data_IF_758347707805
#
_entry.id   IF_758347707805
#
_cell.length_a   1.000
_cell.length_b   1.000
_cell.length_c   1.000
_cell.angle_alpha   90.00
_cell.angle_beta   90.00
_cell.angle_gamma   90.00
#
_symmetry.space_group_name_H-M   'P 1'
#
loop_
_entity.id
_entity.type
_entity.pdbx_description
1 polymer ?
#
# COMPACT_ATOMS: atom_id res chain seq x y z
N UNK A 1 -0.48 10.37 -2.15
CA UNK A 1 0.06 8.98 -1.33
C UNK A 1 1.41 8.64 -1.32
N UNK A 2 2.29 8.67 -1.12
CA UNK A 2 3.91 8.02 -0.98
C UNK A 2 4.03 6.56 -0.71
N UNK A 3 3.74 5.89 -2.04
CA UNK A 3 4.22 4.33 -1.83
C UNK A 3 5.56 3.89 -2.17
N UNK A 4 5.85 3.42 -1.04
CA UNK A 4 7.16 2.49 -1.13
C UNK A 4 7.15 1.38 -1.90
N UNK A 5 8.11 1.53 -3.23
CA UNK A 5 8.19 0.39 -4.19
C UNK A 5 9.26 -0.26 -3.63
N UNK A 6 9.24 -1.56 -4.37
CA UNK A 6 10.81 -2.43 -4.13
C UNK A 6 10.34 -3.60 -5.70
N UNK A 7 11.10 -4.61 -5.87
CA UNK A 7 11.62 -5.46 -6.93
C UNK A 7 11.27 -6.79 -6.02
N UNK A 8 10.73 -8.02 -6.53
CA UNK A 8 10.83 -9.00 -6.03
C UNK A 8 12.18 -9.83 -6.22
N UNK A 9 13.20 -9.42 -6.65
CA UNK A 9 14.46 -9.71 -6.65
C UNK A 9 15.21 -8.83 -5.91
N UNK A 10 14.77 -8.10 -5.22
CA UNK A 10 15.61 -7.12 -4.05
C UNK A 10 15.62 -8.22 -2.98
N UNK A 11 16.75 -7.93 -1.87
CA UNK A 11 17.19 -8.31 -0.71
C UNK A 11 16.38 -7.65 0.46
N UNK A 12 15.94 -8.45 1.76
CA UNK A 12 15.68 -7.42 2.91
C UNK A 12 16.35 -6.30 3.40
N UNK A 13 17.77 -7.19 3.25
CA UNK A 13 18.81 -5.83 3.43
C UNK A 13 18.92 -4.84 2.57
N UNK A 14 18.56 -5.06 1.45
CA UNK A 14 18.95 -3.56 -0.04
C UNK A 14 17.19 -3.09 0.31
N UNK A 15 16.19 -3.21 0.68
CA UNK A 15 14.88 -2.73 1.17
C UNK A 15 15.62 -2.40 2.47
N UNK A 16 15.76 -2.19 3.55
CA UNK A 16 16.18 -1.70 4.39
C UNK A 16 17.50 -0.88 4.53
N UNK A 17 17.91 -0.91 3.91
CA UNK A 17 19.07 0.01 3.08
C UNK A 17 18.25 1.21 3.14
N UNK A 18 17.60 0.96 1.61
CA UNK A 18 17.02 1.68 0.87
C UNK A 18 15.71 2.82 1.83
N UNK A 19 15.21 2.23 3.07
CA UNK A 19 14.52 3.07 3.69
C UNK A 19 15.35 4.02 4.45
N UNK A 20 16.65 3.52 5.16
CA UNK A 20 17.36 4.25 5.89
C UNK A 20 18.00 5.53 5.05
N UNK A 21 18.30 5.56 3.76
CA UNK A 21 18.26 6.74 3.15
C UNK A 21 17.75 7.39 3.04
N UNK A 22 16.21 7.12 2.79
CA UNK A 22 15.24 8.42 2.47
C UNK A 22 15.00 9.59 4.01
N UNK A 23 15.01 10.77 3.85
CA UNK A 23 14.52 11.68 4.19
C UNK A 23 13.18 11.97 4.99
N UNK A 24 12.78 10.98 4.04
CA UNK A 24 11.02 11.21 4.46
C UNK A 24 10.67 10.07 4.31
N UNK A 25 9.54 9.34 5.11
CA UNK A 25 8.85 8.49 4.91
C UNK A 25 7.52 8.16 4.91
N UNK A 26 6.79 7.81 4.38
CA UNK A 26 5.37 7.76 4.66
C UNK A 26 4.50 7.33 6.42
N UNK A 27 3.86 7.94 6.73
CA UNK A 27 2.63 7.82 8.08
C UNK A 27 1.72 7.43 7.58
N UNK A 28 1.02 6.34 8.08
CA UNK A 28 2.31 5.36 8.49
C UNK A 28 2.80 4.64 7.13
N UNK A 29 4.14 3.39 7.77
CA UNK A 29 4.87 3.27 6.88
C UNK A 29 4.46 1.44 7.87
N UNK A 30 3.81 0.48 6.64
CA UNK A 30 2.81 -0.45 7.12
C UNK A 30 3.77 -1.25 6.18
N UNK A 31 3.79 -1.32 4.90
CA UNK A 31 3.52 -2.36 3.79
C UNK A 31 4.57 -1.62 2.48
N UNK A 32 4.93 -2.62 1.91
CA UNK A 32 6.02 -2.31 0.82
C UNK A 32 5.84 -2.71 -0.06
N UNK A 33 5.48 -1.91 -1.45
CA UNK A 33 4.33 -2.52 -2.42
C UNK A 33 5.94 -3.52 -3.67
N UNK A 34 5.43 -4.30 -3.52
CA UNK A 34 6.54 -5.30 -4.49
C UNK A 34 5.95 -5.35 -6.30
N UNK A 35 6.48 -4.78 -6.60
CA UNK A 35 6.23 -4.76 -8.31
C UNK A 35 7.15 -5.52 -9.29
N UNK A 36 6.97 -5.34 -10.57
CA UNK A 36 7.62 -6.50 -11.24
C UNK A 36 9.21 -5.41 -11.98
N UNK A 37 9.72 -5.47 -12.31
CA UNK A 37 11.11 -5.10 -12.76
C UNK A 37 10.73 -3.89 -13.98
N UNK A 38 11.12 -2.93 -14.25
CA UNK A 38 10.96 -2.26 -15.78
C UNK A 38 12.57 -1.85 -16.25
N UNK A 39 12.69 -1.86 -17.45
CA UNK A 39 13.52 -1.28 -18.14
C UNK A 39 14.15 -0.31 -17.57
N UNK A 40 13.59 0.72 -16.87
CA UNK A 40 14.12 1.89 -16.14
C UNK A 40 15.14 1.71 -14.78
N UNK A 41 15.09 0.87 -14.06
CA UNK A 41 15.31 0.21 -12.73
C UNK A 41 14.92 1.46 -11.82
N UNK A 42 13.61 2.17 -12.28
CA UNK A 42 13.03 3.35 -11.49
C UNK A 42 12.28 2.84 -10.28
N UNK A 43 12.47 2.46 -8.84
CA UNK A 43 11.86 2.08 -7.90
C UNK A 43 10.67 3.28 -7.59
N UNK A 44 10.69 4.23 -8.03
CA UNK A 44 9.56 5.34 -7.35
C UNK A 44 8.56 5.19 -8.87
N UNK A 45 8.36 4.32 -9.60
CA UNK A 45 8.11 4.64 -10.64
C UNK A 45 6.31 3.84 -10.49
N UNK A 46 5.32 4.50 -10.61
CA UNK A 46 3.86 3.89 -10.70
C UNK A 46 3.68 3.61 -12.44
N UNK A 47 2.70 2.35 -12.28
CA UNK A 47 2.62 2.07 -13.33
C UNK A 47 3.16 0.61 -14.27
N UNK A 48 3.54 0.47 -13.39
CA UNK A 48 3.76 -1.18 -13.05
C UNK A 48 2.96 -2.53 -12.77
N UNK A 49 2.96 -3.44 -13.06
CA UNK A 49 2.70 -4.35 -12.67
C UNK A 49 2.77 -4.70 -10.73
N UNK A 50 1.75 -5.07 -10.49
CA UNK A 50 1.71 -5.09 -8.69
C UNK A 50 1.80 -6.46 -8.92
N UNK A 51 2.82 -7.25 -7.95
CA UNK A 51 3.31 -8.50 -7.47
C UNK A 51 2.32 -9.13 -5.99
N UNK A 52 2.80 -8.06 -5.20
CA UNK A 52 2.01 -8.54 -3.91
C UNK A 52 2.35 -7.44 -2.88
N UNK A 53 2.66 -7.52 -1.50
CA UNK A 53 3.50 -6.45 -0.69
C UNK A 53 4.12 -7.34 0.55
N UNK A 54 5.02 -6.70 1.05
CA UNK A 54 5.70 -7.50 2.11
C UNK A 54 5.74 -6.35 3.66
N UNK A 55 4.71 -6.73 4.22
CA UNK A 55 4.48 -6.00 5.54
C UNK A 55 5.95 -5.40 6.32
N UNK A 56 5.96 -4.77 7.01
CA UNK A 56 7.00 -3.92 7.50
C UNK A 56 7.69 -5.07 8.33
N UNK A 57 6.53 -5.40 9.69
CA UNK A 57 7.39 -6.34 10.78
C UNK A 57 7.46 -7.93 9.50
N UNK A 58 7.34 -8.52 8.82
CA UNK A 58 7.71 -9.73 8.33
C UNK A 58 9.05 -9.44 7.95
N UNK A 59 9.49 -7.97 7.23
CA UNK A 59 10.65 -7.46 6.62
C UNK A 59 11.39 -7.38 7.60
N UNK A 60 11.06 -7.07 9.02
CA UNK A 60 12.15 -6.58 10.05
C UNK A 60 12.46 -8.16 10.67
N UNK A 61 11.38 -9.04 10.70
CA UNK A 61 11.94 -9.91 11.40
C UNK A 61 12.57 -11.73 9.89
N UNK A 62 12.97 -10.97 9.29
CA UNK A 62 13.34 -12.09 7.74
C UNK A 62 14.78 -11.64 7.83
N UNK A 63 15.33 -12.50 7.45
CA UNK A 63 16.89 -12.45 7.07
C UNK A 63 17.27 -11.80 6.29
N UNK A 64 18.50 -10.84 6.44
CA UNK A 64 18.98 -10.02 5.10
C UNK A 64 19.32 -10.38 3.68
N UNK A 65 19.54 -11.66 3.71
CA UNK A 65 19.76 -12.54 2.35
C UNK A 65 18.68 -12.74 1.76
N UNK A 66 17.52 -12.55 2.31
CA UNK A 66 16.24 -13.83 1.70
C UNK A 66 15.35 -12.23 0.86
N UNK A 67 14.77 -12.96 -0.32
CA UNK A 67 14.37 -12.23 -1.34
C UNK A 67 13.48 -12.05 -1.08
N UNK A 68 12.38 -10.70 -1.36
CA UNK A 68 11.37 -10.19 -1.50
C UNK A 68 9.88 -10.88 -2.17
N UNK A 69 10.69 -12.07 -2.67
CA UNK A 69 9.57 -13.02 -3.83
C UNK A 69 9.27 -14.00 -2.56
N UNK A 70 10.09 -14.30 -1.50
CA UNK A 70 9.68 -15.42 -0.87
C UNK A 70 9.35 -15.09 0.22
N UNK A 71 8.75 -14.02 0.43
CA UNK A 71 7.96 -13.26 1.85
C UNK A 71 6.76 -12.37 1.38
N UNK A 72 6.34 -12.04 0.16
CA UNK A 72 5.53 -11.44 -0.15
C UNK A 72 3.96 -11.71 -0.20
N UNK A 73 3.38 -11.18 0.16
CA UNK A 73 1.36 -11.92 0.19
C UNK A 73 0.86 -11.19 -0.83
N UNK A 74 0.26 -11.98 -1.76
CA UNK A 74 -0.71 -10.87 -2.86
C UNK A 74 -1.84 -10.54 -1.79
N UNK A 75 -2.51 -9.64 -1.93
CA UNK A 75 -3.64 -9.11 -1.75
C UNK A 75 -4.42 -8.18 -2.60
N UNK A 76 -5.60 -8.35 -2.34
CA UNK A 76 -6.81 -8.07 -3.19
C UNK A 76 -6.21 -5.97 -3.67
N UNK A 77 -6.78 -5.66 -5.13
CA UNK A 77 -5.98 -4.68 -5.48
C UNK A 77 -7.48 -3.97 -5.86
N UNK A 78 -8.08 -2.89 -5.80
CA UNK A 78 -9.48 -1.93 -6.54
C UNK A 78 -9.19 -1.40 -7.55
N UNK A 79 -10.27 -1.02 -8.49
CA UNK A 79 -9.75 -0.21 -9.47
C UNK A 79 -9.79 1.64 -9.22
N UNK A 80 -9.66 2.28 -9.85
CA UNK A 80 -9.45 3.42 -9.70
C UNK A 80 -10.74 4.19 -9.56
N UNK A 81 -12.27 3.42 -9.94
CA UNK A 81 -13.11 3.91 -9.98
C UNK A 81 -14.21 3.20 -8.93
N UNK A 82 -13.58 2.35 -8.10
CA UNK A 82 -14.23 1.23 -6.80
C UNK A 82 -14.68 2.34 -6.05
N UNK A 83 -15.90 1.82 -5.71
CA UNK A 83 -16.65 2.42 -4.78
C UNK A 83 -15.84 2.22 -3.20
N UNK A 84 -15.77 3.50 -2.34
CA UNK A 84 -15.22 3.72 -1.08
C UNK A 84 -15.40 2.56 0.28
N UNK A 85 -16.45 2.00 -0.46
CA UNK A 85 -17.63 1.03 0.58
C UNK A 85 -16.04 -0.73 -0.12
N UNK A 86 -15.62 -0.59 -1.22
CA UNK A 86 -14.74 -1.70 -1.39
C UNK A 86 -13.82 -1.36 -0.98
N UNK A 87 -13.16 -0.13 -0.82
CA UNK A 87 -11.76 -0.31 -0.14
C UNK A 87 -11.68 -0.74 1.47
N UNK A 88 -12.97 0.40 1.70
CA UNK A 88 -13.11 -0.40 3.10
C UNK A 88 -12.83 -1.46 3.60
N UNK A 89 -13.92 -2.49 3.05
CA UNK A 89 -14.02 -3.80 3.03
C UNK A 89 -12.56 -4.66 3.17
N UNK A 90 -11.99 -4.03 2.04
CA UNK A 90 -10.42 -5.08 1.92
C UNK A 90 -9.29 -4.50 2.79
N UNK A 91 -9.58 -3.54 3.59
CA UNK A 91 -8.90 -2.97 4.39
C UNK A 91 -9.02 -3.78 5.91
N UNK A 92 -10.59 -4.22 5.60
CA UNK A 92 -10.79 -4.36 6.91
C UNK A 92 -10.53 -5.65 6.90
N UNK A 93 -10.94 -7.11 5.81
CA UNK A 93 -11.05 -8.15 5.66
C UNK A 93 -9.49 -8.21 5.77
N UNK A 94 -8.36 -7.72 5.11
CA UNK A 94 -7.20 -7.97 5.57
C UNK A 94 -6.18 -7.10 6.10
N UNK A 95 -6.94 -6.52 7.18
CA UNK A 95 -5.98 -6.06 8.27
C UNK A 95 -5.07 -4.65 7.20
N UNK A 96 -5.10 -4.28 6.43
CA UNK A 96 -4.30 -3.33 6.15
C UNK A 96 -4.08 -1.91 5.98
N UNK A 97 -3.58 -0.99 5.94
CA UNK A 97 -3.21 0.04 6.13
C UNK A 97 -3.66 1.53 5.13
N UNK A 98 -3.27 0.23 3.71
CA UNK A 98 -3.86 0.96 2.62
C UNK A 98 -4.41 -0.04 1.55
N UNK A 99 -5.08 -0.23 0.83
CA UNK A 99 -5.27 -0.98 0.15
C UNK A 99 -4.82 -0.48 -1.90
N UNK A 100 -3.71 -1.51 -2.42
CA UNK A 100 -3.27 -1.00 -3.60
C UNK A 100 -4.56 -0.59 -4.76
N UNK A 101 -4.24 0.59 -5.72
CA UNK A 101 -4.92 0.77 -6.81
C UNK A 101 -4.55 0.32 -8.16
N UNK A 102 -5.18 -0.02 -8.75
CA UNK A 102 -4.61 -0.68 -10.28
C UNK A 102 -5.17 0.07 -11.74
N UNK A 103 -4.84 0.01 -12.47
CA UNK A 103 -5.20 0.38 -13.78
C UNK A 103 -6.60 -1.11 -14.63
N UNK A 104 -6.71 -1.09 -15.60
CA UNK A 104 -7.39 -1.64 -16.08
C UNK A 104 -6.42 -2.74 -16.79
N UNK A 105 -4.73 -2.30 -16.50
CA UNK A 105 -4.12 -3.55 -17.23
C UNK A 105 -3.26 -4.22 -15.63
N UNK A 106 -3.66 -3.74 -14.18
CA UNK A 106 -3.54 -4.54 -13.41
C UNK A 106 -1.74 -3.48 -12.76
N UNK A 107 -1.67 -2.60 -13.63
CA UNK A 107 -0.85 -1.94 -13.16
C UNK A 107 -1.62 -0.68 -12.07
N UNK A 108 0.03 -0.62 -11.37
CA UNK A 108 -0.18 -0.04 -9.83
C UNK A 108 -0.31 1.34 -10.11
N UNK A 109 -1.27 2.03 -9.52
CA UNK A 109 -1.22 3.41 -9.90
C UNK A 109 -1.71 4.45 -8.89
N UNK A 110 -1.41 3.77 -7.64
CA UNK A 110 -1.74 4.44 -6.37
C UNK A 110 -2.35 3.14 -4.86
N UNK A 111 -2.54 4.08 -3.97
CA UNK A 111 -3.14 3.40 -2.53
C UNK A 111 -4.17 4.06 -2.45
N UNK A 112 -5.64 3.87 -1.36
CA UNK A 112 -6.28 4.02 -0.72
C UNK A 112 -6.23 4.12 0.78
N UNK A 113 -5.61 4.92 1.55
CA UNK A 113 -4.99 4.90 2.76
C UNK A 113 -6.42 4.41 3.74
N UNK A 114 -6.48 4.03 5.15
CA UNK A 114 -7.84 3.81 5.88
C UNK A 114 -7.82 5.46 6.14
N UNK A 115 -7.30 6.01 6.67
CA UNK A 115 -7.21 7.71 6.32
C UNK A 115 -7.93 8.25 5.62
N UNK A 116 -7.35 7.86 4.58
CA UNK A 116 -8.63 8.59 3.11
C UNK A 116 -9.92 7.69 3.10
N UNK A 117 -10.25 6.59 3.46
CA UNK A 117 -11.19 5.73 3.28
C UNK A 117 -12.44 6.48 4.02
N UNK A 118 -11.52 6.84 5.61
CA UNK A 118 -13.01 7.26 6.74
C UNK A 118 -12.71 8.42 5.82
N UNK A 119 -12.50 9.48 5.47
CA UNK A 119 -12.53 10.70 5.19
C UNK A 119 -13.79 11.10 4.20
N UNK A 120 -13.59 9.89 3.75
CA UNK A 120 -15.00 10.20 2.56
C UNK A 120 -16.24 9.43 3.00
N UNK A 121 -15.69 8.59 4.11
CA UNK A 121 -17.26 8.39 4.80
C UNK A 121 -17.54 9.39 6.25
N UNK A 122 -16.79 9.66 6.65
CA UNK A 122 -17.01 10.64 7.86
C UNK A 122 -18.28 11.64 7.77
N UNK A 123 -18.46 12.34 6.27
CA UNK A 123 -19.18 13.31 6.29
C UNK A 123 -20.86 12.88 5.72
N UNK A 124 -20.53 11.24 5.99
CA UNK A 124 -22.48 10.44 5.67
C UNK A 124 -22.88 10.79 7.03
N UNK A 125 -21.71 10.35 7.94
CA UNK A 125 -21.87 9.50 9.47
C UNK A 125 -21.82 11.07 10.51
N UNK A 126 -21.41 12.37 9.80
CA UNK A 126 -21.38 13.33 10.52
C UNK A 126 -22.65 13.80 10.38
N UNK A 127 -23.40 14.20 9.55
CA UNK A 127 -24.58 14.90 8.79
C UNK A 127 -25.73 13.83 9.43
N UNK A 128 -25.55 12.63 9.51
CA UNK A 128 -26.69 11.75 10.51
C UNK A 128 -26.62 12.34 11.85
N UNK A 129 -25.41 12.41 12.54
CA UNK A 129 -24.90 12.36 13.89
C UNK A 129 -24.77 13.66 14.48
N UNK A 130 -24.34 14.58 13.92
CA UNK A 130 -23.90 15.65 14.07
C UNK A 130 -24.67 16.96 14.45
N UNK A 131 -26.04 17.06 14.43
CA UNK A 131 -27.24 17.81 15.36
C UNK A 131 -27.25 17.04 15.95
N UNK A 132 -26.92 16.01 16.96
CA UNK A 132 -27.45 14.92 18.04
C UNK A 132 -26.32 15.55 18.75
N UNK A 133 -24.79 15.31 18.26
CA UNK A 133 -24.07 14.73 19.36
C UNK A 133 -22.94 16.03 19.69
N UNK A 134 -23.28 16.89 18.29
CA UNK A 134 -22.30 18.05 18.37
C UNK A 134 -22.67 19.46 18.18
N UNK A 135 -24.10 19.41 18.62
CA UNK A 135 -25.40 20.70 17.58
C UNK A 135 -25.06 21.76 18.83
#
# INVERSE_FOLDING_TARGET
TDLILAFADDTVQSVIAGLRARHDLPEPLTEIYVVERTDSDDTQQLGVPLIGIVRLPKLLVSDASVLLSDILEEVPCIAADAHTDVAARVLGEYNLTAVPVVDDNGALIGAVSVDDALAQLLPDIWQRRGSRNFG
#
